data_IF_907279825770
#
_entry.id   IF_907279825770
#
_cell.length_a   1.000
_cell.length_b   1.000
_cell.length_c   1.000
_cell.angle_alpha   90.00
_cell.angle_beta   90.00
_cell.angle_gamma   90.00
#
_symmetry.space_group_name_H-M   'P 1'
#
loop_
_entity.id
_entity.type
_entity.pdbx_description
1 polymer ?
#
# COMPACT_ATOMS: atom_id res chain seq x y z
N UNK A 1 -22.60 -7.47 -1.19
CA UNK A 1 -21.96 -8.34 -0.72
C UNK A 1 -22.49 -8.72 0.45
N UNK A 2 -22.89 -10.09 1.06
CA UNK A 2 -23.61 -10.52 2.26
C UNK A 2 -22.18 -10.60 3.33
N UNK A 3 -22.65 -10.29 4.40
CA UNK A 3 -21.51 -10.74 5.52
C UNK A 3 -20.97 -12.13 5.66
N UNK A 4 -21.58 -13.07 5.34
CA UNK A 4 -21.56 -14.66 5.20
C UNK A 4 -20.12 -14.90 4.35
N UNK A 5 -20.34 -13.97 3.09
CA UNK A 5 -19.53 -14.58 1.95
C UNK A 5 -18.45 -13.95 2.44
N UNK A 6 -18.16 -12.85 3.02
CA UNK A 6 -16.90 -12.38 3.71
C UNK A 6 -16.79 -13.23 4.86
N UNK A 7 -17.45 -13.74 5.34
CA UNK A 7 -16.23 -15.09 6.56
C UNK A 7 -16.33 -15.88 5.52
N UNK A 8 -17.01 -16.71 4.97
CA UNK A 8 -16.31 -18.02 4.07
C UNK A 8 -15.48 -17.64 3.43
N UNK A 9 -14.94 -16.48 2.92
CA UNK A 9 -13.58 -16.34 2.23
C UNK A 9 -12.86 -15.76 3.15
N UNK A 10 -12.91 -15.15 4.03
CA UNK A 10 -11.81 -15.25 5.07
C UNK A 10 -10.95 -16.33 5.64
N UNK A 11 -12.53 -17.20 6.02
CA UNK A 11 -11.90 -18.33 6.72
C UNK A 11 -11.39 -18.92 5.56
N UNK A 12 -11.56 -19.43 4.54
CA UNK A 12 -10.98 -20.24 3.42
C UNK A 12 -9.52 -19.76 2.77
N UNK A 13 -9.25 -18.83 3.40
CA UNK A 13 -7.73 -17.68 3.04
C UNK A 13 -6.76 -17.94 4.17
N UNK A 14 -7.25 -18.51 5.60
CA UNK A 14 -6.75 -18.79 6.88
C UNK A 14 -6.20 -19.99 6.84
N UNK A 15 -7.25 -20.97 6.72
CA UNK A 15 -7.21 -22.02 6.59
C UNK A 15 -6.30 -22.62 5.28
N UNK A 16 -6.44 -22.26 4.01
CA UNK A 16 -5.04 -22.48 3.40
C UNK A 16 -3.79 -22.59 3.50
N UNK A 17 -3.52 -20.70 4.12
CA UNK A 17 -2.11 -20.35 4.58
C UNK A 17 -1.64 -21.12 5.81
N UNK A 18 -2.53 -21.57 6.38
CA UNK A 18 -1.82 -22.16 7.93
C UNK A 18 -1.68 -24.12 7.05
N UNK A 19 -2.42 -24.28 5.91
CA UNK A 19 -2.20 -25.69 5.90
C UNK A 19 -1.04 -25.50 4.48
N UNK A 20 -0.57 -24.70 3.56
CA UNK A 20 0.61 -24.25 2.72
C UNK A 20 1.92 -23.37 3.35
N UNK A 21 1.82 -22.74 4.07
CA UNK A 21 2.81 -21.64 4.63
C UNK A 21 3.07 -21.56 6.12
N UNK A 22 2.21 -22.52 6.57
CA UNK A 22 2.22 -22.80 8.25
C UNK A 22 2.18 -22.04 9.20
N UNK A 23 2.51 -21.65 10.59
CA UNK A 23 1.50 -20.99 11.63
C UNK A 23 2.43 -19.89 11.34
N UNK A 24 3.88 -19.75 11.88
CA UNK A 24 4.58 -18.84 11.64
C UNK A 24 4.38 -17.89 10.26
N UNK A 25 4.23 -17.94 9.32
CA UNK A 25 4.29 -17.18 8.20
C UNK A 25 2.84 -16.68 8.20
N UNK A 26 1.91 -17.26 8.47
CA UNK A 26 0.89 -16.97 9.07
C UNK A 26 0.34 -15.63 10.22
N UNK A 27 1.18 -15.69 11.09
CA UNK A 27 1.27 -14.66 12.24
C UNK A 27 1.81 -13.58 11.47
N UNK A 28 3.13 -13.94 11.08
CA UNK A 28 3.59 -12.82 9.96
C UNK A 28 2.76 -12.16 9.20
N UNK A 29 1.78 -12.99 8.40
CA UNK A 29 0.88 -12.41 7.71
C UNK A 29 -0.74 -11.30 8.27
N UNK A 30 -0.80 -12.22 9.55
CA UNK A 30 -1.91 -11.83 10.37
C UNK A 30 -1.45 -10.28 10.44
N UNK A 31 -0.04 -10.51 10.81
CA UNK A 31 0.84 -8.79 11.86
C UNK A 31 0.66 -8.06 10.99
N UNK A 32 0.93 -8.24 9.67
CA UNK A 32 1.69 -7.32 8.70
C UNK A 32 0.25 -6.45 7.75
N UNK A 33 -0.83 -7.52 7.71
CA UNK A 33 -2.26 -6.90 7.55
C UNK A 33 -3.23 -6.59 8.98
N UNK A 34 -2.90 -6.71 9.93
CA UNK A 34 -3.49 -6.39 11.06
C UNK A 34 -3.43 -4.98 11.48
N UNK A 35 -1.71 -4.88 11.76
CA UNK A 35 -1.58 -3.42 12.11
C UNK A 35 -1.60 -2.54 11.12
N UNK A 36 -1.50 -2.12 10.03
CA UNK A 36 -1.58 -1.12 9.01
C UNK A 36 -3.16 -0.82 9.56
N UNK A 37 -4.18 -2.17 9.28
CA UNK A 37 -5.81 -1.89 9.32
C UNK A 37 -6.32 -1.32 10.28
N UNK A 38 -5.36 -1.45 11.47
CA UNK A 38 -5.95 -0.65 13.04
C UNK A 38 -5.02 0.20 13.05
N UNK A 39 -3.83 0.81 13.03
CA UNK A 39 -3.72 2.15 13.27
C UNK A 39 -3.50 2.65 12.34
N UNK A 40 -3.46 2.79 10.44
CA UNK A 40 -3.75 3.33 9.59
C UNK A 40 -1.95 3.67 9.45
N UNK A 41 -0.98 3.16 9.46
CA UNK A 41 0.40 3.15 9.60
C UNK A 41 1.02 2.32 9.62
N UNK A 42 1.75 2.33 8.15
CA UNK A 42 2.76 0.90 7.37
C UNK A 42 3.36 0.50 8.31
N UNK A 43 3.83 -0.72 8.08
CA UNK A 43 5.46 -1.01 8.34
C UNK A 43 6.68 -1.18 7.48
N UNK A 44 6.87 -0.12 8.03
CA UNK A 44 7.82 0.62 7.08
C UNK A 44 8.92 -1.13 7.09
N UNK A 45 9.56 -1.69 7.97
CA UNK A 45 10.74 -2.61 7.54
C UNK A 45 9.73 -3.62 6.48
N UNK A 46 8.90 -3.99 6.25
CA UNK A 46 8.21 -4.82 5.47
C UNK A 46 7.69 -4.42 4.14
N UNK A 47 7.82 -3.00 3.81
CA UNK A 47 7.09 -1.83 2.65
C UNK A 47 8.77 -1.57 1.88
N UNK A 48 9.90 -1.74 2.68
CA UNK A 48 10.94 -0.59 1.99
C UNK A 48 11.70 -1.91 1.24
N UNK A 49 11.84 -1.51 -0.40
CA UNK A 49 12.24 -2.08 -1.25
C UNK A 49 13.19 -2.21 -1.63
N UNK A 50 13.73 -0.48 -1.74
CA UNK A 50 15.27 0.71 -1.41
C UNK A 50 15.26 1.40 -0.87
N UNK A 51 16.49 1.97 0.10
CA UNK A 51 16.57 2.99 0.93
C UNK A 51 15.33 4.38 0.69
N UNK A 52 14.85 4.40 -0.33
CA UNK A 52 14.46 5.45 -0.94
C UNK A 52 12.53 5.30 -1.72
N UNK A 53 12.76 3.64 -2.13
CA UNK A 53 11.17 3.38 -2.93
C UNK A 53 10.35 2.21 -1.45
N UNK A 54 9.22 2.55 -1.28
CA UNK A 54 8.31 1.97 -0.44
C UNK A 54 7.01 1.30 -1.15
N UNK A 55 6.76 0.12 -1.10
CA UNK A 55 5.08 -0.83 -1.30
C UNK A 55 4.77 -1.18 -0.46
N UNK A 56 3.01 -0.34 0.03
CA UNK A 56 2.13 -0.81 1.25
C UNK A 56 1.11 -0.57 0.54
N UNK A 57 0.35 -1.02 1.81
CA UNK A 57 -1.39 -1.01 1.87
C UNK A 57 -1.51 0.50 2.34
N UNK A 58 -3.29 0.72 2.15
CA UNK A 58 -3.54 1.57 1.98
C UNK A 58 -3.49 2.38 3.57
N UNK A 59 -2.85 3.96 3.66
CA UNK A 59 -2.24 4.56 5.05
C UNK A 59 -3.86 5.52 5.23
N UNK A 60 -3.94 5.77 6.28
CA UNK A 60 -5.08 7.23 7.20
C UNK A 60 -3.82 8.11 7.68
N UNK A 61 -4.98 9.37 8.20
CA UNK A 61 -4.22 10.68 8.60
C UNK A 61 -2.74 9.87 9.46
N UNK A 62 -2.63 9.17 10.36
CA UNK A 62 -1.76 8.63 11.08
C UNK A 62 -0.44 8.29 10.57
N UNK A 63 -0.12 7.60 9.32
CA UNK A 63 0.04 6.99 8.45
C UNK A 63 0.74 7.78 7.82
N UNK A 64 0.17 8.70 6.99
CA UNK A 64 0.72 10.20 5.96
C UNK A 64 1.34 10.59 7.10
N UNK A 65 1.13 11.31 8.60
CA UNK A 65 2.26 11.30 9.41
C UNK A 65 3.35 10.94 9.40
N UNK A 66 3.43 9.54 9.32
CA UNK A 66 4.11 8.39 9.94
C UNK A 66 5.42 8.57 8.67
N UNK A 67 4.52 8.39 7.42
CA UNK A 67 5.35 8.63 5.71
C UNK A 67 5.76 9.67 5.48
N UNK A 68 5.72 11.05 5.77
CA UNK A 68 6.14 12.33 5.79
C UNK A 68 7.22 12.42 7.44
N UNK A 69 7.17 12.09 7.95
CA UNK A 69 8.28 12.11 9.11
C UNK A 69 9.51 10.86 9.01
N UNK A 70 9.19 10.11 7.97
CA UNK A 70 10.10 9.14 7.73
C UNK A 70 11.12 9.48 5.85
N UNK A 71 10.52 10.85 5.49
CA UNK A 71 11.04 11.34 4.50
C UNK A 71 10.30 10.91 3.21
N UNK A 72 9.22 10.42 2.96
CA UNK A 72 8.67 10.16 1.88
C UNK A 72 7.90 11.25 1.79
N UNK A 73 7.75 11.90 0.50
CA UNK A 73 7.59 13.12 0.35
C UNK A 73 6.68 12.98 -1.47
N UNK A 74 6.64 11.63 -1.80
CA UNK A 74 6.29 11.20 -3.08
C UNK A 74 5.24 10.07 -2.91
N UNK A 75 4.05 10.20 -3.22
CA UNK A 75 3.05 8.91 -3.66
C UNK A 75 2.66 8.52 -5.14
N UNK A 76 2.87 7.09 -5.39
CA UNK A 76 2.05 6.88 -6.20
C UNK A 76 0.72 6.05 -5.68
N UNK A 77 -0.33 6.01 -6.06
CA UNK A 77 -1.65 6.03 -5.96
C UNK A 77 -1.91 5.41 -6.62
N UNK A 78 -2.18 4.08 -6.88
CA UNK A 78 -3.03 3.35 -8.23
C UNK A 78 -4.87 2.79 -8.20
N UNK A 79 -5.17 2.87 -6.63
CA UNK A 79 -6.39 3.00 -6.49
C UNK A 79 -7.54 3.41 -6.96
N UNK A 80 -8.12 2.73 -8.00
CA UNK A 80 -9.47 3.46 -8.60
C UNK A 80 -10.69 3.77 -7.98
N UNK A 81 -10.85 2.70 -6.78
CA UNK A 81 -11.75 3.25 -5.93
C UNK A 81 -11.63 4.16 -4.82
N UNK A 82 -10.44 4.28 -4.61
CA UNK A 82 -10.21 4.99 -3.00
C UNK A 82 -8.71 6.52 -4.14
N UNK A 83 -9.24 7.57 -4.23
CA UNK A 83 -8.19 8.89 -4.14
C UNK A 83 -8.05 9.22 -3.40
N UNK A 84 -6.25 9.63 -2.44
CA UNK A 84 -6.26 9.89 -1.31
C UNK A 84 -6.19 11.64 -1.02
N UNK A 85 -6.20 12.29 -1.93
CA UNK A 85 -6.38 13.57 -2.30
C UNK A 85 -7.63 14.09 -2.25
N UNK A 86 -8.77 13.04 -2.60
CA UNK A 86 -9.89 13.49 -2.40
C UNK A 86 -10.29 13.18 -1.06
N UNK A 87 -9.70 12.75 0.37
CA UNK A 87 -9.54 12.49 1.11
C UNK A 87 -8.89 13.23 2.31
N UNK A 88 -7.91 14.05 1.86
CA UNK A 88 -7.03 14.84 2.52
C UNK A 88 -5.71 14.34 2.51
N UNK A 89 -5.69 12.53 2.18
CA UNK A 89 -4.04 12.06 2.36
C UNK A 89 -3.07 12.42 1.16
N UNK A 90 -3.33 13.14 0.30
CA UNK A 90 -2.19 12.78 -0.71
C UNK A 90 -1.40 13.47 -0.06
N UNK A 91 0.66 13.37 -0.39
CA UNK A 91 1.83 13.82 0.05
C UNK A 91 1.84 14.99 -0.90
N UNK A 92 2.84 15.34 -0.10
CA UNK A 92 3.40 16.61 -1.26
C UNK A 92 3.38 16.63 -2.57
N UNK A 93 4.02 15.56 -3.37
CA UNK A 93 4.20 15.28 -4.85
C UNK A 93 3.36 13.62 -4.48
N UNK A 94 2.23 13.97 -5.70
CA UNK A 94 1.13 13.18 -5.40
C UNK A 94 0.91 12.82 -7.10
N UNK A 95 0.72 11.29 -7.09
CA UNK A 95 0.68 10.92 -8.48
C UNK A 95 -0.89 9.59 -8.37
N UNK A 96 -1.77 10.15 -9.07
CA UNK A 96 -2.91 9.57 -9.27
C UNK A 96 -2.78 8.75 -10.73
N UNK A 97 -2.74 6.79 -10.73
CA UNK A 97 -2.55 6.50 -11.60
C UNK A 97 -3.81 5.12 -11.25
N UNK A 98 -4.68 5.58 -11.54
CA UNK A 98 -5.84 4.39 -10.79
C UNK A 98 -6.17 3.27 -12.26
N UNK A 99 -5.88 2.22 -11.29
CA UNK A 99 -6.21 0.95 -11.93
C UNK A 99 -7.41 0.40 -11.32
N UNK A 100 -7.61 -0.49 -11.92
CA UNK A 100 -8.65 -1.59 -11.56
C UNK A 100 -8.05 -2.89 -10.49
N UNK A 101 -8.29 -3.38 -9.44
CA UNK A 101 -8.14 -4.45 -8.81
C UNK A 101 -8.17 -5.57 -9.57
N UNK A 102 -7.03 -6.19 -9.53
CA UNK A 102 -6.25 -7.57 -10.50
C UNK A 102 -6.54 -7.22 -11.95
N UNK A 103 -6.39 -6.12 -12.57
CA UNK A 103 -6.15 -5.44 -13.57
C UNK A 103 -4.53 -5.05 -14.10
N UNK A 104 -4.20 -4.63 -14.67
CA UNK A 104 -2.65 -4.48 -14.87
C UNK A 104 -2.72 -3.07 -15.52
N UNK A 105 -2.16 -1.91 -14.87
CA UNK A 105 -2.13 -0.42 -15.55
C UNK A 105 -2.00 -0.40 -17.05
N UNK A 106 -1.15 0.49 -17.76
CA UNK A 106 -1.51 0.74 -19.22
C UNK A 106 0.00 0.75 -18.93
N UNK A 107 0.68 0.31 -19.80
CA UNK A 107 2.10 0.84 -20.29
C UNK A 107 2.56 2.56 -19.60
N UNK A 108 1.39 3.20 -20.51
CA UNK A 108 1.64 5.03 -20.24
C UNK A 108 1.62 5.10 -18.87
N UNK A 109 0.74 4.71 -18.02
CA UNK A 109 0.54 4.79 -16.68
C UNK A 109 1.85 3.92 -16.31
N UNK A 110 2.18 2.63 -16.45
CA UNK A 110 3.66 2.12 -15.52
C UNK A 110 4.89 3.39 -15.94
N UNK A 111 5.02 3.81 -17.02
CA UNK A 111 6.27 5.02 -17.74
C UNK A 111 6.04 6.26 -16.29
N UNK A 112 4.47 6.57 -16.77
CA UNK A 112 3.92 8.14 -15.71
C UNK A 112 4.58 7.82 -14.21
N UNK A 113 4.51 6.34 -14.00
CA UNK A 113 4.67 6.08 -12.50
C UNK A 113 5.98 6.29 -12.32
N UNK A 114 7.21 5.67 -13.17
CA UNK A 114 8.59 5.60 -13.08
C UNK A 114 9.01 6.97 -13.43
N UNK A 115 8.83 7.73 -14.22
CA UNK A 115 8.99 9.01 -14.51
C UNK A 115 9.15 9.92 -13.36
N UNK A 116 7.93 9.55 -12.33
CA UNK A 116 7.27 10.34 -11.22
C UNK A 116 8.25 10.11 -10.16
N UNK A 117 8.33 8.80 -10.14
CA UNK A 117 9.62 8.63 -9.15
C UNK A 117 10.62 8.85 -9.22
N UNK A 118 11.45 8.70 -10.33
CA UNK A 118 12.67 9.40 -10.69
C UNK A 118 12.90 11.22 -10.47
N UNK A 119 11.61 11.50 -10.83
CA UNK A 119 11.71 12.74 -10.18
C UNK A 119 11.45 13.42 -8.63
N UNK A 120 11.44 12.38 -7.90
CA UNK A 120 11.03 12.77 -6.14
C UNK A 120 12.03 12.53 -5.80
N UNK A 121 12.54 11.19 -6.44
CA UNK A 121 14.17 10.69 -5.68
C UNK A 121 15.49 12.00 -6.56
N UNK A 122 15.34 11.87 -7.65
CA UNK A 122 16.04 13.27 -8.17
C UNK A 122 16.19 14.56 -6.82
N UNK A 123 15.08 14.83 -6.20
CA UNK A 123 14.64 16.21 -5.43
C UNK A 123 15.55 15.77 -4.33
N UNK A 124 15.96 14.32 -3.55
CA UNK A 124 16.31 13.72 -2.54
C UNK A 124 14.62 13.61 -1.48
N UNK A 125 13.77 13.03 -1.82
CA UNK A 125 12.30 12.81 -1.88
C UNK A 125 12.74 11.16 -1.53
N UNK A 126 11.78 10.33 -0.88
CA UNK A 126 11.55 8.98 -1.33
C UNK A 126 10.01 8.97 -1.48
N UNK A 127 9.80 7.03 -1.98
CA UNK A 127 7.83 7.30 -2.78
C UNK A 127 7.43 6.15 -2.40
#
# INVERSE_FOLDING_TARGET
MGLWHEITKAWGILVRRLREQGIGTTLEWLWGRGWPKVTGVPIFESSRITPEVYVGAQFGRRGKQALLDEGITGVVNMRVEYDDAAHGLALPEYCYLPTVDDAAPTVEHLQTGVDFMHRVIGKGGKV
#
